data_IF_667607555837
#
_entry.id   IF_667607555837
#
_cell.length_a   1.000
_cell.length_b   1.000
_cell.length_c   1.000
_cell.angle_alpha   90.00
_cell.angle_beta   90.00
_cell.angle_gamma   90.00
#
_symmetry.space_group_name_H-M   'P 1'
#
loop_
_entity.id
_entity.type
_entity.pdbx_description
1 polymer ?
#
# COMPACT_ATOMS: atom_id res chain seq x y z
N UNK A 1 4.73 8.04 20.80
CA UNK A 1 6.03 7.34 20.97
C UNK A 1 6.60 7.49 19.23
N UNK A 2 7.24 8.31 19.04
CA UNK A 2 7.60 8.77 17.70
C UNK A 2 8.86 7.61 17.59
N UNK A 3 8.27 6.60 16.07
CA UNK A 3 9.54 6.57 15.43
C UNK A 3 11.25 7.21 15.42
N UNK A 4 12.37 6.70 15.44
CA UNK A 4 13.79 7.24 15.52
C UNK A 4 13.37 7.97 13.95
N UNK A 5 13.59 9.57 14.46
CA UNK A 5 13.43 10.45 12.93
C UNK A 5 14.23 10.19 12.43
N UNK A 6 15.16 9.24 12.30
CA UNK A 6 16.46 9.56 11.35
C UNK A 6 16.16 8.64 10.52
N UNK A 7 14.92 7.43 10.58
CA UNK A 7 14.25 6.10 9.41
C UNK A 7 13.62 6.90 8.29
N UNK A 8 12.95 7.80 8.46
CA UNK A 8 11.87 8.80 7.34
C UNK A 8 13.52 9.09 6.77
N UNK A 9 14.11 10.43 7.49
CA UNK A 9 14.97 11.60 6.62
C UNK A 9 15.84 10.11 5.78
N UNK A 10 16.77 8.88 6.46
CA UNK A 10 17.07 8.15 5.41
C UNK A 10 16.65 8.04 3.97
N UNK A 11 15.10 6.98 4.36
CA UNK A 11 14.40 7.21 3.18
C UNK A 11 14.22 8.19 2.34
N UNK A 12 13.88 9.58 2.74
CA UNK A 12 13.66 10.30 2.10
C UNK A 12 15.24 10.81 1.05
N UNK A 13 16.38 10.82 1.64
CA UNK A 13 17.79 10.70 1.19
C UNK A 13 17.59 9.90 0.21
N UNK A 14 17.66 8.76 0.50
CA UNK A 14 17.75 6.91 -0.48
C UNK A 14 17.01 8.04 -2.04
N UNK A 15 15.47 8.08 -1.29
CA UNK A 15 14.60 8.21 -2.76
C UNK A 15 14.98 9.60 -3.66
N UNK A 16 15.24 10.61 -2.56
CA UNK A 16 15.91 11.66 -3.85
C UNK A 16 17.76 11.37 -4.71
N UNK A 17 18.50 10.93 -3.64
CA UNK A 17 19.25 10.02 -4.80
C UNK A 17 19.02 9.05 -6.21
N UNK A 18 18.09 8.47 -5.71
CA UNK A 18 17.93 7.40 -6.37
C UNK A 18 17.12 8.06 -8.05
N UNK A 19 16.59 8.98 -7.49
CA UNK A 19 15.97 9.86 -8.45
C UNK A 19 16.49 11.05 -8.91
N UNK A 20 17.77 11.46 -8.72
CA UNK A 20 18.93 11.97 -9.34
C UNK A 20 19.51 11.09 -10.67
N UNK A 21 19.62 9.74 -9.32
CA UNK A 21 20.12 8.87 -10.34
C UNK A 21 19.16 8.57 -12.36
N UNK A 22 18.03 9.55 -11.89
CA UNK A 22 17.08 8.65 -13.17
C UNK A 22 16.13 7.68 -12.93
N UNK A 23 16.42 6.60 -11.66
CA UNK A 23 15.43 5.76 -11.22
C UNK A 23 14.15 6.12 -11.38
N UNK A 24 13.39 5.38 -11.43
CA UNK A 24 11.82 5.08 -10.92
C UNK A 24 12.14 4.66 -9.64
N UNK A 25 10.93 5.10 -8.41
CA UNK A 25 11.37 4.90 -7.05
C UNK A 25 10.21 4.51 -6.34
N UNK A 26 9.62 3.32 -5.83
CA UNK A 26 8.90 3.21 -5.49
C UNK A 26 9.03 2.97 -3.68
N UNK A 27 8.19 3.27 -2.97
CA UNK A 27 8.43 3.16 -1.37
C UNK A 27 7.72 2.04 -0.48
N UNK A 28 7.40 1.39 0.15
CA UNK A 28 7.05 0.67 0.68
C UNK A 28 6.41 1.19 2.36
N UNK A 29 5.95 0.89 2.88
CA UNK A 29 5.60 1.78 4.23
C UNK A 29 4.90 0.87 5.11
N UNK A 30 5.99 -0.01 5.77
CA UNK A 30 5.68 -0.60 6.70
C UNK A 30 5.17 -0.42 7.77
N UNK A 31 4.23 -1.21 8.38
CA UNK A 31 3.33 -0.88 9.50
C UNK A 31 3.00 0.61 9.74
N UNK A 32 2.97 0.59 8.61
CA UNK A 32 2.10 2.13 8.51
C UNK A 32 0.85 2.97 9.15
N UNK A 33 -0.23 1.69 9.34
CA UNK A 33 -1.23 1.74 10.26
C UNK A 33 -1.21 1.63 11.64
N UNK A 34 0.21 1.60 11.82
CA UNK A 34 0.60 1.95 13.52
C UNK A 34 0.69 3.38 13.37
N UNK A 35 1.33 3.78 12.52
CA UNK A 35 1.85 5.11 13.08
C UNK A 35 0.62 6.34 13.28
N UNK A 36 1.62 7.38 13.72
CA UNK A 36 0.73 8.82 14.08
C UNK A 36 -0.15 9.28 12.79
N UNK A 37 -1.43 9.36 12.71
CA UNK A 37 -2.18 9.66 10.71
C UNK A 37 -1.37 11.35 10.23
N UNK A 38 -0.76 12.02 11.23
CA UNK A 38 -0.35 13.31 10.57
C UNK A 38 0.94 13.25 10.17
N UNK A 39 2.02 12.14 11.38
CA UNK A 39 3.33 12.14 10.81
C UNK A 39 3.48 10.99 9.65
N UNK A 40 2.21 10.16 9.24
CA UNK A 40 2.24 9.26 7.96
C UNK A 40 1.99 10.34 6.81
N UNK A 41 1.04 11.22 7.11
CA UNK A 41 0.80 11.99 5.85
C UNK A 41 1.96 12.57 5.41
N UNK A 42 2.11 13.56 6.37
CA UNK A 42 3.50 14.41 6.24
C UNK A 42 4.88 13.57 5.52
N UNK A 43 4.72 12.42 6.25
CA UNK A 43 6.14 11.37 5.84
C UNK A 43 5.93 11.29 3.82
N UNK A 44 4.96 11.24 4.23
CA UNK A 44 4.03 10.69 2.58
C UNK A 44 4.21 11.63 1.22
N UNK A 45 3.78 12.99 1.64
CA UNK A 45 4.23 14.13 1.26
C UNK A 45 5.84 14.11 0.64
N UNK A 46 6.21 13.85 1.78
CA UNK A 46 7.63 14.45 1.95
C UNK A 46 8.62 13.42 0.80
N UNK A 47 8.20 12.27 0.90
CA UNK A 47 8.56 11.19 0.17
C UNK A 47 8.61 11.44 -1.90
N UNK A 48 6.98 12.32 -1.33
CA UNK A 48 6.26 11.97 -2.87
C UNK A 48 7.19 13.31 -3.51
N UNK A 49 7.78 14.39 -2.85
CA UNK A 49 8.60 15.64 -2.87
C UNK A 49 9.98 15.13 -3.21
N UNK A 50 10.15 14.52 -3.09
CA UNK A 50 12.04 13.80 -3.18
C UNK A 50 11.93 12.55 -4.11
N UNK A 51 10.72 12.02 -4.98
CA UNK A 51 10.14 11.92 -6.61
C UNK A 51 10.11 10.47 -6.05
N UNK A 52 9.67 10.27 -5.15
CA UNK A 52 8.67 8.57 -5.01
C UNK A 52 7.50 9.02 -5.86
N UNK A 53 7.85 7.71 -6.71
CA UNK A 53 6.84 7.94 -8.24
C UNK A 53 5.47 6.85 -7.65
N UNK A 54 5.69 6.25 -6.79
CA UNK A 54 4.57 4.76 -6.08
C UNK A 54 4.67 4.99 -4.21
N UNK A 55 3.63 5.29 -3.68
CA UNK A 55 4.17 4.90 -2.20
C UNK A 55 2.74 3.94 -1.87
N UNK A 56 3.34 2.70 -1.45
CA UNK A 56 2.41 1.43 -0.84
C UNK A 56 2.69 1.00 0.58
N UNK A 57 1.21 1.11 0.70
CA UNK A 57 0.78 1.35 2.26
C UNK A 57 0.48 -0.25 2.82
N UNK A 58 0.95 -0.95 3.46
CA UNK A 58 1.35 -2.07 3.83
C UNK A 58 0.06 -2.72 5.10
N UNK A 59 -0.85 -3.24 4.53
CA UNK A 59 -1.86 -3.98 5.76
C UNK A 59 -1.93 -5.56 5.63
N UNK A 60 -1.01 -6.22 6.30
CA UNK A 60 -0.85 -7.81 6.90
C UNK A 60 -1.63 -8.37 7.68
N UNK A 61 -2.35 -9.58 7.28
CA UNK A 61 -2.39 -10.08 8.60
C UNK A 61 -3.82 -9.44 9.60
N UNK A 62 -4.18 -10.02 10.93
CA UNK A 62 -5.07 -9.87 11.95
C UNK A 62 -5.21 -8.28 11.72
N UNK A 63 -3.64 -7.63 11.50
CA UNK A 63 -3.66 -5.93 11.86
C UNK A 63 -4.07 -5.15 10.44
N UNK A 64 -4.47 -5.82 10.07
CA UNK A 64 -5.03 -5.05 8.28
C UNK A 64 -6.21 -4.91 8.72
N UNK A 65 -6.22 -3.50 9.38
CA UNK A 65 -8.01 -3.03 9.80
C UNK A 65 -8.07 -2.20 8.74
N UNK A 66 -9.91 -2.01 8.34
CA UNK A 66 -10.00 -1.52 7.25
C UNK A 66 -10.32 -0.14 7.18
N UNK A 67 -10.60 0.31 8.55
CA UNK A 67 -10.95 1.91 9.20
C UNK A 67 -9.40 2.31 9.00
N UNK A 68 -8.33 1.56 9.78
CA UNK A 68 -7.43 2.72 10.25
C UNK A 68 -6.60 3.00 8.58
N UNK A 69 -7.13 1.61 7.45
CA UNK A 69 -6.33 1.77 5.95
C UNK A 69 -6.95 3.09 5.39
N UNK A 70 -8.54 3.02 5.07
CA UNK A 70 -9.00 3.95 4.87
C UNK A 70 -8.78 5.21 5.38
N UNK A 71 -8.49 6.05 6.71
CA UNK A 71 -8.12 6.98 7.21
C UNK A 71 -6.68 7.19 6.72
N UNK A 72 -5.96 6.34 7.13
CA UNK A 72 -4.63 6.65 6.66
C UNK A 72 -4.48 7.61 4.89
N UNK A 73 -5.44 6.20 4.09
CA UNK A 73 -5.34 6.94 2.45
C UNK A 73 -6.10 8.22 2.30
N UNK A 74 -7.09 8.51 3.27
CA UNK A 74 -7.48 9.68 2.99
C UNK A 74 -6.71 10.84 3.82
N UNK A 75 -6.44 10.73 4.69
CA UNK A 75 -4.99 11.98 5.63
C UNK A 75 -4.16 11.92 4.34
N UNK A 76 -3.48 10.96 3.42
CA UNK A 76 -2.34 11.12 3.15
C UNK A 76 -2.96 11.84 1.13
N UNK A 77 -4.20 11.74 1.36
CA UNK A 77 -4.50 12.52 -0.11
C UNK A 77 -4.91 14.15 0.11
N UNK A 78 -5.31 14.06 1.85
CA UNK A 78 -5.30 15.53 1.87
C UNK A 78 -3.88 16.66 1.57
N UNK A 79 -3.00 15.95 1.48
CA UNK A 79 -1.68 16.30 1.37
C UNK A 79 -1.53 16.65 0.23
N UNK A 80 -2.13 17.03 -0.74
CA UNK A 80 -1.74 17.23 -2.19
C UNK A 80 -0.61 17.97 -2.62
N UNK A 81 0.51 17.26 -3.49
CA UNK A 81 1.59 17.49 -3.72
C UNK A 81 1.45 18.10 -5.30
N UNK A 82 2.25 19.42 -5.84
CA UNK A 82 2.21 19.91 -7.12
C UNK A 82 2.15 18.73 -7.89
N UNK A 83 1.19 18.50 -9.38
CA UNK A 83 1.69 18.51 -10.31
C UNK A 83 1.08 16.61 -10.71
N UNK A 84 0.66 16.02 -9.65
CA UNK A 84 0.14 14.99 -9.86
C UNK A 84 -0.67 14.33 -8.11
N UNK A 85 -1.84 14.36 -8.43
CA UNK A 85 -2.72 13.85 -7.43
C UNK A 85 -1.88 12.21 -6.80
N UNK A 86 -1.81 12.58 -4.75
CA UNK A 86 -1.46 11.86 -4.27
C UNK A 86 -1.99 10.02 -4.10
N UNK A 87 -3.17 10.29 -4.71
CA UNK A 87 -4.34 9.07 -5.10
C UNK A 87 -3.24 8.71 -6.32
N UNK A 88 -3.13 9.01 -7.07
CA UNK A 88 -1.97 8.26 -8.44
C UNK A 88 -1.05 7.66 -8.15
N UNK A 89 -0.29 7.64 -7.13
CA UNK A 89 0.60 7.47 -5.98
C UNK A 89 0.54 6.44 -5.44
N UNK A 90 -0.48 5.73 -4.43
CA UNK A 90 -0.99 5.23 -3.67
C UNK A 90 -1.06 3.85 -4.52
N UNK A 91 -0.39 2.95 -3.56
CA UNK A 91 -0.35 1.46 -3.68
C UNK A 91 -0.79 0.74 -2.43
N UNK A 92 -1.44 -0.33 -2.34
CA UNK A 92 -1.57 -1.71 -1.33
C UNK A 92 -0.76 -2.80 -1.76
N UNK A 93 -0.47 -3.06 -0.41
CA UNK A 93 -0.13 -4.34 -0.08
C UNK A 93 -0.58 -5.15 1.00
N UNK A 94 -1.47 -6.05 0.55
CA UNK A 94 -2.43 -6.90 1.42
C UNK A 94 -2.21 -8.34 1.77
N UNK A 95 -2.25 -9.54 2.90
CA UNK A 95 -1.25 -10.67 2.32
C UNK A 95 -1.66 -11.19 4.13
N UNK A 96 -1.10 -12.20 4.24
CA UNK A 96 -1.24 -13.19 5.78
C UNK A 96 -0.27 -12.39 6.24
N UNK A 97 -0.15 -12.43 7.78
CA UNK A 97 0.66 -11.53 8.94
C UNK A 97 2.17 -12.45 8.85
N UNK A 98 3.17 -11.55 8.60
CA UNK A 98 4.84 -12.40 8.84
C UNK A 98 4.81 -13.29 9.73
N UNK A 99 5.04 -14.48 9.71
CA UNK A 99 5.21 -15.19 10.62
C UNK A 99 3.80 -16.38 10.88
N UNK A 100 2.71 -16.07 10.41
CA UNK A 100 1.72 -17.03 10.24
C UNK A 100 2.16 -18.14 9.71
N UNK A 101 2.63 -19.67 9.83
CA UNK A 101 2.69 -20.70 8.80
C UNK A 101 1.35 -21.31 8.86
N UNK A 102 0.54 -20.82 7.65
CA UNK A 102 -0.14 -21.83 7.24
C UNK A 102 -1.86 -22.30 7.58
N UNK A 103 -2.00 -21.59 8.49
CA UNK A 103 -3.75 -22.21 8.85
C UNK A 103 -4.10 -20.29 8.52
N UNK A 104 -4.43 -19.88 7.68
CA UNK A 104 -5.30 -18.82 6.84
C UNK A 104 -6.48 -19.37 7.29
N UNK A 105 -7.29 -19.18 8.90
CA UNK A 105 -9.20 -19.39 8.74
C UNK A 105 -9.50 -18.66 7.37
N UNK A 106 -10.29 -19.20 7.28
CA UNK A 106 -11.22 -18.86 6.36
C UNK A 106 -11.67 -17.37 6.43
N UNK A 107 -11.84 -17.26 7.40
CA UNK A 107 -11.89 -15.37 7.74
C UNK A 107 -11.29 -14.77 7.45
N UNK A 108 -9.89 -14.78 7.42
CA UNK A 108 -8.25 -14.10 6.94
C UNK A 108 -8.79 -13.88 5.69
N UNK A 109 -8.88 -15.01 5.12
CA UNK A 109 -9.27 -14.48 3.50
C UNK A 109 -10.29 -13.82 3.00
N UNK A 110 -11.46 -13.70 3.03
CA UNK A 110 -12.77 -13.23 3.23
C UNK A 110 -12.18 -11.79 3.22
N UNK A 111 -12.02 -11.42 4.84
CA UNK A 111 -11.59 -10.29 5.14
C UNK A 111 -10.55 -9.55 4.07
N UNK A 112 -9.56 -10.30 3.93
CA UNK A 112 -8.20 -9.81 3.28
C UNK A 112 -8.98 -9.44 1.52
N UNK A 113 -10.12 -10.30 1.25
CA UNK A 113 -10.77 -10.06 -0.43
C UNK A 113 -11.38 -8.38 -0.44
N UNK A 114 -12.11 -8.32 1.33
CA UNK A 114 -13.05 -7.28 1.51
C UNK A 114 -11.96 -6.02 1.34
N UNK A 115 -10.60 -5.90 1.75
CA UNK A 115 -9.94 -4.85 1.44
C UNK A 115 -9.60 -4.53 0.45
N UNK A 116 -9.16 -5.39 -0.41
CA UNK A 116 -9.14 -5.10 -1.99
C UNK A 116 -9.98 -4.40 -2.73
N UNK A 117 -11.64 -5.10 -2.04
CA UNK A 117 -12.49 -4.74 -2.71
C UNK A 117 -12.61 -2.98 -2.49
N UNK A 118 -12.53 -3.11 -1.45
CA UNK A 118 -12.63 -1.74 -0.39
C UNK A 118 -11.67 -0.70 -1.03
N UNK A 119 -10.56 -0.84 -1.18
CA UNK A 119 -9.25 -0.36 -1.73
C UNK A 119 -9.25 -0.26 -3.64
N UNK A 120 -10.10 -1.09 -4.36
CA UNK A 120 -9.66 -0.97 -5.62
C UNK A 120 -11.28 -0.08 -6.10
N UNK A 121 -12.47 -0.29 -5.00
CA UNK A 121 -13.54 0.94 -5.68
C UNK A 121 -14.21 2.01 -4.96
N UNK A 122 -13.32 2.02 -3.48
CA UNK A 122 -14.14 3.19 -2.66
C UNK A 122 -12.98 4.27 -2.68
N UNK A 123 -11.96 3.57 -2.46
CA UNK A 123 -10.26 4.26 -2.44
C UNK A 123 -9.73 4.21 -3.72
N UNK A 124 -10.48 4.29 -5.04
CA UNK A 124 -9.54 3.91 -6.01
C UNK A 124 -7.86 3.86 -6.38
N UNK A 125 -7.46 2.63 -5.17
CA UNK A 125 -6.52 2.14 -5.72
C UNK A 125 -6.02 1.54 -6.74
N UNK A 126 -5.25 1.77 -7.84
CA UNK A 126 -4.66 0.60 -9.21
C UNK A 126 -3.93 -0.28 -8.61
N UNK A 127 -2.67 0.01 -8.03
CA UNK A 127 -0.77 -0.56 -7.81
C UNK A 127 -1.38 -1.48 -6.37
N UNK A 128 -1.30 -2.56 -6.50
CA UNK A 128 -1.03 -3.59 -5.93
C UNK A 128 0.02 -4.70 -5.74
N UNK A 129 0.49 -4.58 -4.66
CA UNK A 129 2.06 -5.65 -4.78
C UNK A 129 1.28 -7.23 -4.33
N UNK A 130 1.89 -7.98 -5.44
CA UNK A 130 1.59 -9.21 -5.29
C UNK A 130 2.77 -10.34 -5.02
N UNK A 131 2.93 -11.41 -3.94
CA UNK A 131 3.59 -12.53 -3.94
C UNK A 131 2.97 -13.65 -4.74
N UNK A 132 4.44 -14.14 -5.05
CA UNK A 132 3.36 -15.43 -6.62
C UNK A 132 3.15 -16.51 -5.59
N UNK A 133 4.34 -16.70 -4.10
CA UNK A 133 3.68 -18.07 -3.43
C UNK A 133 2.76 -17.39 -1.94
N UNK A 134 1.99 -16.08 -1.99
CA UNK A 134 1.09 -15.80 -0.97
C UNK A 134 1.44 -15.38 0.20
N UNK A 135 3.50 -15.54 0.49
CA UNK A 135 4.01 -15.39 1.62
C UNK A 135 3.92 -13.56 1.99
N UNK A 136 4.12 -12.77 1.63
CA UNK A 136 3.86 -11.49 2.35
C UNK A 136 3.37 -10.43 1.26
N UNK A 137 2.59 -11.09 0.57
CA UNK A 137 1.25 -10.56 0.25
C UNK A 137 0.40 -11.48 -0.71
N UNK A 138 -0.76 -11.13 -1.16
CA UNK A 138 -1.54 -11.79 -1.60
C UNK A 138 -1.12 -12.70 -2.75
N UNK A 139 -1.21 -13.53 -3.06
CA UNK A 139 -1.19 -14.08 -4.54
C UNK A 139 -2.07 -13.98 -5.94
N UNK A 140 -1.25 -13.41 -7.10
CA UNK A 140 -2.07 -12.80 -8.33
C UNK A 140 -3.06 -13.23 -8.17
N UNK A 141 -3.64 -14.61 -8.31
CA UNK A 141 -4.81 -15.70 -8.54
C UNK A 141 -5.49 -14.85 -7.51
N UNK A 142 -5.23 -14.52 -6.12
CA UNK A 142 -6.09 -14.67 -4.91
C UNK A 142 -6.80 -13.20 -4.90
N UNK A 143 -5.59 -12.08 -5.60
CA UNK A 143 -6.34 -10.92 -5.96
C UNK A 143 -6.75 -10.66 -7.01
N UNK A 144 -6.65 -11.54 -7.94
CA UNK A 144 -7.44 -11.11 -9.63
C UNK A 144 -9.00 -11.85 -9.27
N UNK A 145 -9.27 -12.54 -8.57
CA UNK A 145 -10.49 -13.35 -7.89
C UNK A 145 -11.33 -11.89 -7.02
N UNK A 146 -10.49 -11.54 -6.09
CA UNK A 146 -11.18 -10.53 -5.17
C UNK A 146 -11.41 -8.85 -5.96
N UNK A 147 -10.50 -8.42 -6.76
CA UNK A 147 -10.67 -7.63 -7.89
C UNK A 147 -12.07 -7.81 -9.00
N UNK A 148 -12.19 -8.93 -9.30
CA UNK A 148 -13.55 -9.68 -10.19
C UNK A 148 -14.53 -9.44 -9.44
N UNK A 149 -14.67 -10.10 -8.18
CA UNK A 149 -16.14 -10.23 -7.13
C UNK A 149 -16.21 -8.77 -6.90
N UNK A 150 -15.32 -7.40 -6.65
CA UNK A 150 -15.47 -6.36 -6.91
C UNK A 150 -16.24 -5.62 -7.99
N UNK A 151 -16.43 -6.11 -8.73
CA UNK A 151 -16.65 -6.18 -10.24
C UNK A 151 -15.46 -4.76 -11.28
N UNK A 152 -14.17 -5.11 -10.55
CA UNK A 152 -13.62 -4.60 -11.10
C UNK A 152 -12.73 -5.21 -12.36
N UNK A 153 -12.82 -4.61 -14.06
CA UNK A 153 -12.32 -5.20 -15.29
C UNK A 153 -10.59 -5.23 -15.18
N UNK A 154 -10.80 -6.61 -14.52
CA UNK A 154 -9.18 -7.23 -14.82
C UNK A 154 -8.79 -7.76 -16.48
N UNK A 155 -9.68 -7.67 -17.24
CA UNK A 155 -9.36 -8.38 -18.20
C UNK A 155 -8.09 -7.58 -19.52
N UNK A 156 -7.46 -6.59 -18.92
CA UNK A 156 -6.15 -6.15 -19.06
C UNK A 156 -4.80 -6.80 -18.04
N UNK A 157 -5.06 -7.58 -16.88
CA UNK A 157 -4.11 -8.31 -16.31
C UNK A 157 -4.22 -9.69 -16.38
N UNK A 158 -4.74 -10.20 -17.53
CA UNK A 158 -4.80 -12.01 -18.12
C UNK A 158 -3.76 -11.80 -18.85
N UNK A 159 -3.03 -11.05 -19.93
CA UNK A 159 -3.11 -10.75 -21.28
C UNK A 159 -1.03 -10.72 -20.80
N UNK A 160 -0.57 -10.41 -19.86
CA UNK A 160 1.13 -11.11 -19.54
C UNK A 160 1.83 -12.19 -19.72
#
# INVERSE_FOLDING_TARGET
CAGPSGEWERAIEATRSAKAAGLKVKVVLHDALAADIWELALTAANLCDAGADILTLEALGADADAEAFREAVEAMNENDILGVPMMMRLGARFGPSPGGHGDSDKGGEAHVKALVAMAATELGIFHFDVCPLGQHALAPATLAEALEAAGVDITRLRSG
#
